data_IF_111300205868
#
_entry.id   IF_111300205868
#
_cell.length_a   1.000
_cell.length_b   1.000
_cell.length_c   1.000
_cell.angle_alpha   90.00
_cell.angle_beta   90.00
_cell.angle_gamma   90.00
#
_symmetry.space_group_name_H-M   'P 1'
#
loop_
_entity.id
_entity.type
_entity.pdbx_description
1 polymer ?
#
# COMPACT_ATOMS: atom_id res chain seq x y z
N UNK A 1 -12.54 23.94 13.45
CA UNK A 1 -12.22 23.91 12.22
C UNK A 1 -12.97 24.06 11.33
N UNK A 2 -12.66 24.79 10.24
CA UNK A 2 -13.92 24.81 9.35
C UNK A 2 -13.93 23.72 8.75
N UNK A 3 -15.05 23.07 8.07
CA UNK A 3 -15.75 22.43 7.60
C UNK A 3 -15.17 22.53 6.11
N UNK A 4 -14.45 21.09 6.04
CA UNK A 4 -14.07 20.97 4.70
C UNK A 4 -15.05 20.84 3.47
N UNK A 5 -16.05 21.00 3.10
CA UNK A 5 -16.61 19.58 2.66
C UNK A 5 -16.87 19.98 0.93
N UNK A 6 -15.88 20.78 0.16
CA UNK A 6 -15.88 20.85 -0.68
C UNK A 6 -14.08 20.40 -1.05
N UNK A 7 -13.81 20.04 -1.97
CA UNK A 7 -12.73 19.42 -2.43
C UNK A 7 -12.01 20.64 -3.50
N UNK A 8 -10.60 20.72 -3.53
CA UNK A 8 -9.87 21.73 -4.10
C UNK A 8 -10.34 21.55 -5.00
N UNK A 9 -10.24 22.61 -6.08
CA UNK A 9 -9.70 22.67 -7.46
C UNK A 9 -8.74 22.00 -7.74
N UNK A 10 -8.73 21.37 -8.72
CA UNK A 10 -7.72 20.64 -9.13
C UNK A 10 -8.10 19.72 -10.73
N UNK A 11 -7.37 19.64 -11.64
CA UNK A 11 -7.62 19.22 -12.84
C UNK A 11 -7.70 17.07 -12.71
N UNK A 12 -8.55 16.49 -13.34
CA UNK A 12 -8.82 15.56 -13.65
C UNK A 12 -8.38 14.77 -14.95
N UNK A 13 -7.73 14.02 -14.56
CA UNK A 13 -7.50 13.04 -15.68
C UNK A 13 -7.55 11.41 -15.57
N UNK A 14 -8.43 10.98 -16.72
CA UNK A 14 -8.98 9.48 -16.90
C UNK A 14 -7.94 8.88 -17.95
N UNK A 15 -6.64 8.58 -17.88
CA UNK A 15 -5.89 7.94 -19.19
C UNK A 15 -6.83 6.72 -18.99
N UNK A 16 -6.49 5.62 -20.41
CA UNK A 16 -6.89 4.77 -20.59
C UNK A 16 -5.40 3.76 -20.83
N UNK A 17 -4.51 4.21 -20.65
CA UNK A 17 -3.22 3.64 -21.31
C UNK A 17 -2.00 3.74 -19.78
N UNK A 18 -1.29 3.01 -19.70
CA UNK A 18 -0.37 3.36 -18.75
C UNK A 18 0.86 4.38 -19.21
N UNK A 19 1.12 4.28 -20.62
CA UNK A 19 1.95 5.94 -21.36
C UNK A 19 0.89 7.18 -20.87
N UNK A 20 0.11 7.05 -21.13
CA UNK A 20 -0.46 8.44 -20.80
C UNK A 20 -0.31 8.99 -19.39
N UNK A 21 -0.54 8.03 -18.65
CA UNK A 21 -0.97 8.11 -17.18
C UNK A 21 0.61 8.23 -17.08
N UNK A 22 1.38 7.94 -17.54
CA UNK A 22 3.50 8.22 -16.72
C UNK A 22 3.82 9.67 -17.78
N UNK A 23 3.16 9.74 -19.14
CA UNK A 23 3.23 11.44 -19.01
C UNK A 23 2.14 12.22 -18.14
N UNK A 24 1.10 12.04 -17.95
CA UNK A 24 0.77 13.07 -16.88
C UNK A 24 1.44 13.09 -15.73
N UNK A 25 1.79 11.96 -15.04
CA UNK A 25 2.84 11.94 -13.91
C UNK A 25 3.59 12.65 -13.84
N UNK A 26 4.57 12.23 -14.89
CA UNK A 26 6.16 12.93 -15.48
C UNK A 26 5.45 14.15 -15.30
N UNK A 27 4.74 15.08 -15.86
CA UNK A 27 4.30 16.54 -16.57
C UNK A 27 3.99 17.37 -14.98
N UNK A 28 3.18 16.37 -14.12
CA UNK A 28 2.93 17.40 -12.74
C UNK A 28 3.65 16.55 -11.87
N UNK A 29 4.75 15.83 -12.16
CA UNK A 29 5.85 15.70 -10.99
C UNK A 29 4.97 15.96 -9.41
N UNK A 30 5.32 16.02 -8.24
CA UNK A 30 4.92 16.43 -6.91
C UNK A 30 3.66 16.92 -6.88
N UNK A 31 2.75 17.50 -7.83
CA UNK A 31 1.79 17.84 -7.81
C UNK A 31 0.86 16.94 -8.14
N UNK A 32 1.49 15.75 -9.07
CA UNK A 32 0.42 14.76 -9.27
C UNK A 32 0.16 14.08 -8.50
N UNK A 33 -1.31 13.54 -8.23
CA UNK A 33 -1.42 12.95 -7.54
C UNK A 33 -2.38 11.11 -8.00
N UNK A 34 -1.70 9.75 -7.96
CA UNK A 34 -2.11 9.17 -8.50
C UNK A 34 -3.90 8.22 -7.90
N UNK A 35 -4.24 8.02 -8.37
CA UNK A 35 -5.93 7.39 -7.73
C UNK A 35 -6.12 6.20 -8.79
N UNK A 36 -6.10 4.82 -7.35
CA UNK A 36 -6.34 3.86 -7.75
C UNK A 36 -7.95 3.76 -7.31
N UNK A 37 -8.35 2.99 -5.96
CA UNK A 37 -9.48 2.75 -5.69
C UNK A 37 -9.89 4.17 -4.71
N UNK A 38 -8.76 4.79 -4.57
CA UNK A 38 -9.54 6.89 -4.12
C UNK A 38 -9.93 6.59 -2.22
N UNK A 39 -9.75 5.52 -1.84
CA UNK A 39 -10.25 5.00 -0.67
C UNK A 39 -9.63 5.75 0.53
N UNK A 40 -7.95 6.03 0.30
CA UNK A 40 -7.12 6.81 0.84
C UNK A 40 -6.61 8.28 0.88
N UNK A 41 -7.44 8.66 -0.50
CA UNK A 41 -7.06 10.04 -1.38
C UNK A 41 -7.62 10.93 -0.82
N UNK A 42 -9.34 10.71 -0.73
CA UNK A 42 -10.08 12.06 -0.37
C UNK A 42 -10.28 12.27 0.64
N UNK A 43 -9.87 11.36 1.94
CA UNK A 43 -9.29 12.23 3.23
C UNK A 43 -8.07 13.10 3.44
N UNK A 44 -6.90 12.73 2.83
CA UNK A 44 -6.18 13.72 2.79
C UNK A 44 -6.18 15.25 1.78
N UNK A 45 -6.98 14.62 1.02
CA UNK A 45 -7.26 16.47 0.05
C UNK A 45 -8.40 16.88 0.55
N UNK A 46 -9.61 16.33 1.37
CA UNK A 46 -10.14 16.87 1.95
C UNK A 46 -9.38 17.72 3.04
N UNK A 47 -9.49 17.17 4.42
CA UNK A 47 -9.06 17.58 5.31
C UNK A 47 -7.35 19.08 4.95
N UNK A 48 -6.56 18.68 3.59
CA UNK A 48 -5.81 19.82 3.24
C UNK A 48 -4.50 19.51 3.76
N UNK A 49 -4.41 18.11 4.04
CA UNK A 49 -3.11 17.51 4.81
C UNK A 49 -2.42 17.76 4.02
N UNK A 50 -2.74 17.18 2.38
CA UNK A 50 -1.73 17.07 0.93
C UNK A 50 -2.87 17.83 0.14
N UNK A 51 -1.76 17.98 -0.83
CA UNK A 51 -2.20 19.04 -1.99
C UNK A 51 -1.80 18.56 -3.55
N UNK A 52 -2.57 18.35 -4.20
CA UNK A 52 -2.15 18.20 -5.39
C UNK A 52 -2.69 19.20 -6.66
N UNK A 53 -2.52 19.25 -7.47
CA UNK A 53 -3.67 19.93 -9.27
C UNK A 53 -3.51 19.38 -9.58
N UNK A 54 -3.29 17.95 -9.93
CA UNK A 54 -3.93 17.15 -10.98
C UNK A 54 -4.13 15.72 -10.25
N UNK A 55 -5.50 15.00 -10.17
CA UNK A 55 -6.03 13.89 -10.05
C UNK A 55 -5.41 12.70 -11.62
N UNK A 56 -5.11 11.79 -11.20
CA UNK A 56 -4.64 11.00 -12.27
C UNK A 56 -5.61 9.78 -11.91
N UNK A 57 -6.67 9.25 -12.52
CA UNK A 57 -7.50 8.22 -12.12
C UNK A 57 -6.94 7.23 -13.18
N UNK A 58 -6.73 5.98 -12.51
CA UNK A 58 -6.03 5.03 -13.31
C UNK A 58 -6.97 3.84 -13.72
N UNK A 59 -8.10 4.37 -13.30
CA UNK A 59 -9.18 3.18 -12.64
C UNK A 59 -9.76 2.32 -14.35
N UNK A 60 -9.26 2.87 -14.95
CA UNK A 60 -9.91 3.02 -16.89
C UNK A 60 -8.49 2.10 -17.36
N UNK A 61 -7.56 1.83 -16.81
CA UNK A 61 -6.43 1.37 -17.36
C UNK A 61 -6.74 0.12 -16.85
N UNK A 62 -7.10 -1.26 -17.89
CA UNK A 62 -7.17 -2.46 -17.88
C UNK A 62 -6.09 -3.72 -17.73
N UNK A 63 -4.82 -2.61 -18.41
CA UNK A 63 -4.10 -3.63 -18.16
C UNK A 63 -3.17 -3.64 -16.88
N UNK A 64 -3.43 -2.84 -15.88
CA UNK A 64 -3.01 -2.90 -15.10
C UNK A 64 -3.89 -3.48 -13.67
N UNK A 65 -4.78 -4.34 -14.08
CA UNK A 65 -5.95 -5.46 -13.34
C UNK A 65 -5.68 -6.87 -13.55
N UNK A 66 -6.23 -7.65 -12.30
CA UNK A 66 -6.33 -9.21 -12.98
C UNK A 66 -4.92 -9.90 -12.34
N UNK A 67 -5.13 -10.90 -12.22
CA UNK A 67 -4.27 -12.01 -11.68
C UNK A 67 -3.84 -12.86 -13.09
N UNK A 68 -2.31 -13.05 -13.49
CA UNK A 68 -2.14 -13.78 -14.10
C UNK A 68 -1.12 -14.57 -13.65
N UNK A 69 -1.17 -15.98 -14.34
CA UNK A 69 0.12 -17.53 -14.35
C UNK A 69 1.10 -16.63 -15.00
N UNK A 70 2.46 -16.85 -14.94
CA UNK A 70 3.65 -16.62 -15.47
C UNK A 70 4.61 -17.95 -15.26
N UNK A 71 5.68 -18.01 -16.17
CA UNK A 71 6.35 -18.75 -15.50
C UNK A 71 7.41 -19.00 -14.91
N UNK A 72 7.14 -17.79 -14.01
CA UNK A 72 8.43 -17.79 -12.98
C UNK A 72 7.21 -17.57 -11.44
N UNK A 73 6.07 -17.62 -12.06
CA UNK A 73 4.92 -17.65 -10.65
C UNK A 73 3.73 -16.98 -11.20
N UNK A 74 3.17 -15.56 -10.51
CA UNK A 74 2.24 -15.00 -10.27
C UNK A 74 2.26 -13.25 -10.85
N UNK A 75 1.45 -12.93 -11.48
CA UNK A 75 1.65 -11.46 -11.60
C UNK A 75 0.12 -11.05 -11.43
N UNK A 76 0.26 -9.79 -10.22
CA UNK A 76 -1.04 -9.17 -10.03
C UNK A 76 -0.44 -7.82 -10.65
N UNK A 77 -1.98 -7.40 -11.18
CA UNK A 77 -1.53 -5.85 -11.33
C UNK A 77 -2.13 -5.06 -10.58
N UNK A 78 -1.61 -4.00 -10.49
CA UNK A 78 -1.74 -3.14 -9.49
C UNK A 78 -2.95 -2.99 -8.86
N UNK A 79 -3.85 -2.50 -9.72
CA UNK A 79 -5.59 -2.17 -9.98
C UNK A 79 -6.11 -3.58 -9.34
N UNK A 80 -5.73 -4.64 -9.61
CA UNK A 80 -6.89 -5.09 -8.99
C UNK A 80 -7.30 -4.97 -7.38
N UNK A 81 -8.37 -5.37 -7.13
CA UNK A 81 -9.29 -4.93 -5.72
C UNK A 81 -8.81 -5.96 -5.21
N UNK A 82 -8.78 -5.74 -3.37
CA UNK A 82 -8.60 -6.69 -2.42
C UNK A 82 -9.81 -7.51 -2.57
N UNK A 83 -10.87 -7.16 -2.70
CA UNK A 83 -11.84 -8.32 -3.02
C UNK A 83 -11.39 -9.76 -4.09
N UNK A 84 -11.31 -9.08 -5.08
CA UNK A 84 -10.69 -9.80 -5.89
C UNK A 84 -9.33 -10.61 -5.85
N UNK A 85 -8.93 -10.27 -5.24
CA UNK A 85 -7.09 -10.76 -4.71
C UNK A 85 -7.89 -12.40 -3.33
N UNK A 86 -8.97 -11.50 -2.55
CA UNK A 86 -9.38 -12.30 -1.33
C UNK A 86 -10.43 -13.71 -2.25
N UNK A 87 -11.00 -13.40 -3.67
CA UNK A 87 -11.98 -13.97 -3.95
C UNK A 87 -11.13 -14.94 -5.01
N UNK A 88 -9.67 -15.01 -5.54
CA UNK A 88 -9.14 -15.22 -6.07
C UNK A 88 -8.96 -16.85 -6.15
N UNK A 89 -9.28 -17.68 -7.15
CA UNK A 89 -9.11 -19.20 -6.44
C UNK A 89 -7.50 -19.45 -6.91
N UNK A 90 -6.95 -18.94 -7.57
CA UNK A 90 -5.13 -19.35 -7.62
C UNK A 90 -4.57 -19.12 -6.49
N UNK A 91 -5.08 -17.66 -5.74
CA UNK A 91 -4.35 -17.25 -4.88
C UNK A 91 -4.59 -18.06 -3.55
N UNK A 92 -5.92 -18.16 -3.74
CA UNK A 92 -6.64 -19.32 -2.26
C UNK A 92 -5.77 -20.54 -1.68
N UNK A 93 -5.59 -21.28 -3.79
CA UNK A 93 -4.76 -22.57 -3.34
C UNK A 93 -3.23 -22.05 -3.34
N UNK A 94 -2.77 -21.67 -3.70
CA UNK A 94 -1.58 -21.32 -4.06
C UNK A 94 -0.61 -20.16 -3.31
N UNK A 95 -0.94 -19.23 -2.89
CA UNK A 95 -0.64 -18.29 -2.00
C UNK A 95 -2.09 -17.76 -1.05
N UNK A 96 -2.39 -18.89 -0.23
CA UNK A 96 -3.37 -18.42 0.33
C UNK A 96 -3.04 -16.98 1.89
N UNK A 97 -2.22 -16.50 2.37
CA UNK A 97 -1.46 -15.81 2.48
C UNK A 97 -1.72 -14.32 2.25
N UNK A 98 -1.53 -13.83 1.01
CA UNK A 98 -2.05 -13.11 0.54
C UNK A 98 -3.73 -12.77 0.45
N UNK A 99 -4.56 -13.74 -0.14
CA UNK A 99 -5.69 -14.19 -0.02
C UNK A 99 -6.40 -13.51 0.92
N UNK A 100 -6.05 -13.98 2.46
CA UNK A 100 -6.02 -13.89 3.89
C UNK A 100 -5.79 -12.35 4.49
N UNK A 101 -4.52 -11.72 3.64
CA UNK A 101 -4.29 -10.66 4.41
C UNK A 101 -5.46 -9.23 3.43
N UNK A 102 -5.41 -9.74 2.43
CA UNK A 102 -6.38 -8.97 1.40
C UNK A 102 -8.03 -9.14 2.16
N UNK A 103 -8.22 -10.28 2.15
CA UNK A 103 -9.68 -10.71 2.94
C UNK A 103 -10.19 -9.69 4.69
N UNK A 104 -8.98 -9.36 5.15
CA UNK A 104 -9.29 -8.87 6.52
C UNK A 104 -9.05 -7.03 6.54
N UNK A 105 -9.06 -6.82 5.71
CA UNK A 105 -8.83 -5.15 5.30
C UNK A 105 -10.10 -4.69 5.55
N UNK A 106 -10.12 -3.46 6.04
CA UNK A 106 -11.13 -2.71 6.69
C UNK A 106 -12.51 -3.18 5.95
N UNK A 107 -13.29 -3.23 5.78
CA UNK A 107 -14.34 -3.36 5.10
C UNK A 107 -15.00 -4.02 3.73
N UNK A 108 -15.98 -4.84 3.69
CA UNK A 108 -16.05 -5.16 2.12
C UNK A 108 -16.33 -3.94 1.40
N UNK A 109 -17.03 -3.18 1.62
CA UNK A 109 -17.44 -1.69 0.81
C UNK A 109 -15.98 -1.28 0.10
N UNK A 110 -15.03 -1.51 0.96
CA UNK A 110 -13.57 -1.13 0.74
C UNK A 110 -12.82 -1.87 0.20
N UNK A 111 -12.74 -3.01 0.27
CA UNK A 111 -12.22 -4.19 -0.24
C UNK A 111 -12.93 -4.29 -2.02
N UNK A 112 -14.22 -3.98 -1.94
CA UNK A 112 -14.63 -3.48 -3.71
C UNK A 112 -14.10 -2.64 -4.56
N UNK A 113 -13.53 -1.70 -3.96
CA UNK A 113 -13.04 -0.39 -4.62
C UNK A 113 -11.62 -0.30 -4.96
N UNK A 114 -10.72 -0.26 -3.33
CA UNK A 114 -9.97 -0.38 -2.75
C UNK A 114 -8.71 -1.51 -3.69
N UNK A 115 -7.87 -0.92 -3.93
CA UNK A 115 -7.27 -1.77 -5.20
C UNK A 115 -5.30 -2.37 -4.27
N UNK A 116 -4.56 -3.18 -4.71
CA UNK A 116 -3.47 -3.88 -4.20
C UNK A 116 -2.77 -2.33 -4.15
N UNK A 117 -1.94 -1.95 -5.33
CA UNK A 117 -1.07 -0.51 -5.66
C UNK A 117 -1.16 0.56 -4.62
N UNK A 118 -3.44 0.98 -4.18
CA UNK A 118 -3.44 1.72 -3.52
C UNK A 118 -3.25 1.12 -1.74
N UNK A 119 -3.68 0.02 -1.72
CA UNK A 119 -3.27 -0.29 -0.56
C UNK A 119 -1.48 -0.55 0.33
N UNK A 120 -1.17 -0.88 -0.78
CA UNK A 120 0.66 -1.07 -0.58
C UNK A 120 1.09 0.45 -0.50
N UNK A 121 0.77 1.45 -1.31
CA UNK A 121 1.21 2.99 -1.63
C UNK A 121 0.56 3.98 -0.51
N UNK A 122 -0.19 3.40 0.25
CA UNK A 122 -1.38 4.45 1.28
C UNK A 122 -0.57 5.11 1.81
N UNK A 123 -0.27 6.20 2.58
CA UNK A 123 0.31 7.05 3.64
C UNK A 123 -0.28 6.77 5.49
N UNK A 124 0.69 6.95 6.03
CA UNK A 124 0.44 6.45 7.49
C UNK A 124 -0.87 7.40 8.27
N UNK A 125 -1.37 6.12 8.85
CA UNK A 125 -2.25 6.76 9.50
C UNK A 125 -2.82 7.84 10.79
N UNK A 126 -1.46 8.36 10.99
CA UNK A 126 -0.98 8.74 12.32
C UNK A 126 -2.11 10.75 12.46
N UNK A 127 -3.00 10.42 13.57
CA UNK A 127 -3.67 11.36 13.68
C UNK A 127 -3.33 12.86 13.77
N UNK A 128 -2.03 13.12 14.60
CA UNK A 128 -1.38 14.25 14.05
C UNK A 128 -1.15 15.29 12.36
N UNK A 129 -0.64 13.96 11.89
CA UNK A 129 -0.05 14.31 10.40
C UNK A 129 -1.51 14.18 9.64
N UNK A 130 -2.59 13.24 9.62
CA UNK A 130 -3.97 13.87 9.09
C UNK A 130 -4.69 15.23 9.27
N UNK A 131 -4.32 15.50 10.45
CA UNK A 131 -4.96 16.87 10.63
C UNK A 131 -3.47 17.84 10.26
N UNK A 132 -2.95 17.92 9.50
CA UNK A 132 -1.96 18.95 9.09
C UNK A 132 -1.38 19.14 10.00
N UNK A 133 -0.94 18.96 10.99
CA UNK A 133 -0.12 19.44 12.09
C UNK A 133 1.11 19.48 11.72
N UNK A 134 1.95 20.39 11.69
CA UNK A 134 3.26 20.76 11.41
C UNK A 134 4.38 20.08 12.03
N UNK A 135 4.48 18.60 12.04
CA UNK A 135 5.22 17.34 12.61
C UNK A 135 6.59 17.17 11.50
N UNK A 136 8.06 16.09 12.24
CA UNK A 136 8.94 16.34 11.52
C UNK A 136 8.10 15.26 9.74
N UNK A 137 7.49 14.55 9.94
CA UNK A 137 7.07 14.14 8.62
C UNK A 137 6.15 15.36 7.59
N UNK A 138 5.63 15.80 8.28
CA UNK A 138 5.13 17.40 7.12
C UNK A 138 6.19 18.63 7.48
N UNK A 139 7.75 18.53 7.64
CA UNK A 139 8.63 19.14 7.32
C UNK A 139 8.72 20.32 8.59
N UNK A 140 8.20 19.79 9.96
CA UNK A 140 8.04 20.08 10.94
C UNK A 140 9.21 19.75 11.88
N UNK A 141 9.67 20.16 13.13
CA UNK A 141 10.67 19.61 14.48
C UNK A 141 9.81 19.01 15.26
N UNK A 142 8.75 18.38 15.48
CA UNK A 142 8.71 17.49 16.60
C UNK A 142 7.84 16.42 16.10
N UNK A 143 7.91 14.97 17.06
CA UNK A 143 6.28 14.23 17.29
C UNK A 143 6.02 14.56 18.08
N UNK A 144 4.48 14.69 17.49
CA UNK A 144 3.48 14.82 18.50
C UNK A 144 2.57 13.64 18.90
N UNK A 145 3.35 12.32 18.84
CA UNK A 145 2.64 10.99 19.31
C UNK A 145 3.67 10.41 20.09
N UNK A 146 4.94 10.90 20.12
CA UNK A 146 6.03 10.54 20.52
C UNK A 146 5.91 11.38 21.82
N UNK A 147 5.14 11.21 22.35
CA UNK A 147 4.87 12.31 23.96
C UNK A 147 4.48 11.52 24.96
N UNK A 148 4.35 11.54 26.38
CA UNK A 148 3.65 10.76 27.45
C UNK A 148 1.93 11.31 27.35
N UNK A 149 2.03 12.48 26.68
CA UNK A 149 0.63 12.46 26.63
C UNK A 149 -0.20 12.60 25.07
N UNK A 150 0.73 11.53 24.23
CA UNK A 150 -0.10 11.84 23.24
C UNK A 150 -0.53 10.35 22.54
N UNK A 151 -1.63 10.61 21.75
CA UNK A 151 -2.71 9.78 21.28
C UNK A 151 -1.63 8.77 20.42
N UNK A 152 -1.36 7.81 21.31
CA UNK A 152 -0.01 7.33 20.47
C UNK A 152 0.07 5.49 20.33
N UNK A 153 -1.72 5.28 20.86
CA UNK A 153 -2.22 3.49 21.24
C UNK A 153 -1.61 2.81 19.70
N UNK A 154 -1.86 3.71 18.67
CA UNK A 154 -2.16 3.26 17.01
C UNK A 154 -0.66 3.02 16.59
N UNK A 155 0.35 3.57 17.07
CA UNK A 155 1.62 3.90 16.84
C UNK A 155 2.73 2.89 16.68
N UNK A 156 3.53 2.56 16.19
CA UNK A 156 4.85 1.74 16.21
C UNK A 156 5.77 1.77 17.46
N UNK A 157 5.44 0.71 18.24
CA UNK A 157 6.62 0.47 19.39
C UNK A 157 8.43 0.21 19.18
N UNK A 158 8.46 -0.07 17.26
CA UNK A 158 9.95 -1.02 16.65
C UNK A 158 9.93 -0.11 15.49
N UNK A 159 11.13 -0.49 14.86
CA UNK A 159 11.89 0.11 13.95
C UNK A 159 11.50 1.96 13.76
N UNK A 160 10.73 2.69 14.79
CA UNK A 160 10.90 3.89 14.72
C UNK A 160 12.02 5.12 14.46
N UNK A 161 11.81 5.99 14.36
CA UNK A 161 12.61 6.93 14.32
C UNK A 161 12.31 8.47 14.47
N UNK A 162 12.45 9.78 14.43
CA UNK A 162 11.78 10.93 14.66
C UNK A 162 10.12 10.42 14.15
N UNK A 163 9.97 9.10 13.60
CA UNK A 163 8.05 9.56 13.23
C UNK A 163 8.19 7.95 13.79
N UNK A 164 7.22 7.67 14.73
CA UNK A 164 6.63 6.89 15.17
C UNK A 164 5.48 6.16 14.54
N UNK A 165 4.58 6.75 13.14
CA UNK A 165 3.88 5.84 12.43
C UNK A 165 3.87 4.94 11.90
N UNK A 166 3.55 3.93 11.89
CA UNK A 166 3.78 2.80 10.61
C UNK A 166 3.22 2.49 9.62
N UNK A 167 3.58 1.84 8.98
CA UNK A 167 2.67 1.49 7.60
C UNK A 167 1.51 1.58 7.81
N UNK A 168 0.36 1.12 7.07
CA UNK A 168 -1.35 0.94 7.48
C UNK A 168 -1.79 -0.14 7.03
N UNK A 169 -0.84 -0.85 5.75
CA UNK A 169 -1.07 -2.13 5.10
C UNK A 169 -1.42 -3.52 5.73
N UNK A 170 -2.08 -4.08 5.28
CA UNK A 170 -2.47 -5.14 6.18
C UNK A 170 -1.73 -6.43 5.01
N UNK A 171 -1.60 -6.26 3.58
CA UNK A 171 -0.85 -6.96 2.51
C UNK A 171 0.69 -7.12 2.70
N UNK A 172 0.57 -5.93 2.89
CA UNK A 172 2.44 -5.33 2.91
C UNK A 172 3.31 -6.42 3.54
N UNK A 173 3.07 -7.00 5.06
CA UNK A 173 3.89 -7.67 5.94
C UNK A 173 3.44 -9.46 4.71
N UNK A 174 2.32 -9.51 4.05
CA UNK A 174 2.60 -10.59 3.48
C UNK A 174 3.08 -10.65 2.11
N UNK A 175 3.21 -9.64 1.49
CA UNK A 175 3.71 -9.84 0.74
C UNK A 175 5.56 -9.49 0.57
N UNK A 176 5.90 -9.33 1.51
CA UNK A 176 7.13 -8.90 2.03
C UNK A 176 7.94 -10.98 2.83
N UNK A 177 7.04 -11.50 3.29
CA UNK A 177 6.54 -12.46 3.24
C UNK A 177 6.66 -13.85 2.05
N UNK A 178 6.03 -13.58 1.49
CA UNK A 178 6.44 -14.88 -0.02
C UNK A 178 7.00 -13.38 -1.29
N UNK A 179 8.31 -12.99 -0.56
CA UNK A 179 9.64 -12.27 -1.40
C UNK A 179 8.92 -11.79 -2.97
N UNK A 180 7.53 -11.00 -2.70
CA UNK A 180 6.64 -10.75 -3.98
C UNK A 180 8.01 -9.41 -4.23
N UNK A 181 8.12 -9.59 -5.76
CA UNK A 181 8.32 -8.32 -6.67
C UNK A 181 7.55 -7.27 -7.10
N UNK A 182 8.05 -5.70 -6.51
CA UNK A 182 7.31 -5.26 -6.94
C UNK A 182 7.59 -4.32 -8.43
N UNK A 183 6.70 -3.97 -9.32
CA UNK A 183 7.16 -3.57 -10.74
C UNK A 183 6.67 -2.17 -10.90
N UNK A 184 7.64 -1.39 -11.18
CA UNK A 184 7.89 0.13 -10.98
C UNK A 184 7.83 0.42 -12.70
N UNK A 185 6.88 1.58 -12.86
CA UNK A 185 7.18 1.52 -14.32
C UNK A 185 7.48 3.47 -14.15
N UNK A 186 8.12 4.08 -15.11
CA UNK A 186 7.96 5.95 -15.64
C UNK A 186 8.25 5.80 -16.40
N UNK A 187 8.19 7.11 -17.22
CA UNK A 187 9.10 7.20 -18.60
C UNK A 187 9.89 7.33 -19.06
N UNK A 188 10.91 6.75 -18.60
CA UNK A 188 12.57 6.21 -18.45
C UNK A 188 12.62 4.31 -18.62
N UNK A 189 11.27 4.00 -18.32
CA UNK A 189 11.14 2.50 -18.40
C UNK A 189 10.82 1.71 -17.33
N UNK A 190 11.15 0.82 -16.61
CA UNK A 190 10.40 0.01 -15.84
C UNK A 190 12.18 -0.18 -14.43
N UNK A 191 11.52 -0.65 -13.75
CA UNK A 191 12.44 -1.38 -12.57
C UNK A 191 11.49 -2.27 -11.79
N UNK A 192 12.09 -2.99 -10.95
CA UNK A 192 11.60 -4.19 -10.00
C UNK A 192 12.77 -3.27 -8.68
N UNK A 193 12.03 -3.88 -7.25
CA UNK A 193 12.20 -3.84 -6.10
C UNK A 193 11.84 -5.22 -5.38
N UNK A 194 12.10 -6.18 -4.46
CA UNK A 194 12.08 -6.28 -3.35
C UNK A 194 10.48 -6.13 -2.59
N UNK A 195 9.78 -6.61 -2.37
CA UNK A 195 8.83 -5.91 -1.38
C UNK A 195 9.30 -5.12 0.14
N UNK A 196 10.35 -6.06 -0.03
CA UNK A 196 11.40 -5.37 1.74
C UNK A 196 11.83 -4.34 1.23
N UNK A 197 12.25 -4.10 0.17
CA UNK A 197 12.77 -2.68 -0.33
C UNK A 197 12.10 -1.59 -1.24
N UNK A 198 10.42 -1.73 -1.36
CA UNK A 198 9.94 -0.72 -1.84
C UNK A 198 9.32 -0.58 -0.49
N UNK A 199 9.06 -0.74 0.79
CA UNK A 199 8.22 -0.13 1.95
C UNK A 199 9.51 0.16 2.63
N UNK A 200 9.29 1.69 2.90
CA UNK A 200 10.69 2.30 3.49
C UNK A 200 10.20 2.64 5.20
N UNK A 201 10.88 2.24 6.08
CA UNK A 201 10.79 3.18 7.30
C UNK A 201 11.49 4.92 7.59
N UNK A 202 10.55 5.12 8.40
CA UNK A 202 10.99 6.66 8.92
C UNK A 202 12.32 6.90 9.37
N UNK A 203 13.45 5.85 9.10
CA UNK A 203 14.97 5.78 9.65
C UNK A 203 15.50 6.27 8.17
N UNK A 204 14.91 5.81 6.95
CA UNK A 204 15.56 5.82 5.48
C UNK A 204 14.96 7.25 5.37
N UNK A 205 13.37 6.90 4.90
CA UNK A 205 12.89 8.10 4.67
C UNK A 205 11.54 8.96 5.77
N UNK A 206 11.51 9.74 5.87
CA UNK A 206 10.96 10.39 7.07
C UNK A 206 9.14 10.93 6.45
N UNK A 207 9.70 11.44 5.02
CA UNK A 207 8.45 12.02 4.49
C UNK A 207 7.16 10.49 3.43
N UNK A 208 8.35 9.61 2.90
CA UNK A 208 7.27 8.46 2.25
C UNK A 208 7.12 6.99 2.99
N UNK A 209 6.49 6.12 2.35
CA UNK A 209 6.27 5.25 2.98
C UNK A 209 6.70 3.97 2.26
N UNK A 210 7.09 4.32 1.03
CA UNK A 210 7.62 3.49 -0.32
C UNK A 210 8.65 4.03 -0.67
N UNK A 211 9.46 3.57 -1.51
CA UNK A 211 11.06 3.30 -2.62
C UNK A 211 10.24 4.06 -4.12
N UNK A 212 8.85 4.53 -3.80
CA UNK A 212 8.57 5.13 -5.08
C UNK A 212 8.86 6.56 -5.60
N UNK A 213 9.11 6.55 -6.63
CA UNK A 213 9.97 8.21 -7.23
C UNK A 213 8.88 8.90 -7.80
N UNK A 214 8.88 10.12 -7.78
CA UNK A 214 7.89 11.23 -8.65
C UNK A 214 7.72 10.84 -9.84
N UNK A 215 7.06 10.58 -10.79
CA UNK A 215 6.41 10.11 -11.46
C UNK A 215 6.62 8.25 -11.89
N UNK A 216 6.43 7.85 -10.91
CA UNK A 216 6.55 6.13 -10.91
C UNK A 216 5.45 5.93 -10.29
N UNK A 217 4.71 4.74 -11.01
CA UNK A 217 3.66 3.89 -11.22
C UNK A 217 3.99 2.89 -10.67
N UNK A 218 3.39 2.45 -9.90
CA UNK A 218 3.26 0.60 -9.29
C UNK A 218 1.96 -0.01 -10.82
N UNK A 219 3.12 -1.06 -11.02
CA UNK A 219 1.83 -1.34 -12.26
C UNK A 219 1.52 -3.06 -11.99
N UNK A 220 2.18 -3.83 -11.51
CA UNK A 220 2.14 -5.36 -10.60
C UNK A 220 2.76 -5.49 -9.94
N UNK A 221 2.11 -7.02 -9.39
CA UNK A 221 3.32 -7.79 -8.02
C UNK A 221 3.44 -8.88 -8.59
N UNK A 222 4.61 -9.21 -8.63
CA UNK A 222 4.98 -10.63 -8.67
C UNK A 222 5.41 -11.56 -7.81
N UNK A 223 4.75 -12.92 -7.80
CA UNK A 223 4.57 -13.64 -6.62
C UNK A 223 5.20 -14.97 -7.28
N UNK A 224 6.80 -15.27 -6.57
CA UNK A 224 7.74 -15.87 -6.84
C UNK A 224 7.10 -17.88 -6.87
N UNK A 225 7.35 -18.40 -7.62
CA UNK A 225 6.91 -19.58 -7.96
C UNK A 225 7.47 -20.60 -6.81
N UNK A 226 8.75 -20.09 -5.78
CA UNK A 226 9.67 -20.92 -4.73
C UNK A 226 8.22 -20.57 -3.44
N UNK A 227 7.32 -20.05 -3.27
CA UNK A 227 6.32 -19.55 -2.20
C UNK A 227 5.08 -20.33 -2.48
N UNK A 228 4.96 -21.02 -3.77
CA UNK A 228 3.64 -21.19 -4.33
C UNK A 228 3.69 -22.75 -3.42
N UNK A 229 2.58 -22.70 -2.77
CA UNK A 229 1.68 -24.19 -1.74
C UNK A 229 2.68 -24.20 -0.39
N UNK A 230 3.16 -23.07 -0.23
CA UNK A 230 4.01 -23.11 1.14
C UNK A 230 2.84 -23.53 2.48
N UNK A 231 3.24 -23.61 3.73
CA UNK A 231 2.48 -23.23 4.97
C UNK A 231 2.68 -22.13 5.43
N UNK A 232 1.27 -21.71 4.90
CA UNK A 232 1.53 -19.71 5.34
C UNK A 232 0.10 -19.68 7.13
N UNK A 233 0.85 -18.70 7.55
CA UNK A 233 0.14 -17.76 8.78
C UNK A 233 -0.10 -16.56 8.15
N UNK A 234 -1.34 -16.55 8.78
CA UNK A 234 -1.80 -15.13 9.04
C UNK A 234 -2.63 -14.29 9.82
N UNK A 235 -2.21 -13.71 11.07
CA UNK A 235 -3.59 -13.07 11.97
C UNK A 235 -2.83 -11.38 12.32
N UNK A 236 -4.39 -10.92 12.26
CA UNK A 236 -4.50 -10.05 12.12
C UNK A 236 -5.28 -9.03 13.60
N UNK A 237 -4.56 -8.67 14.73
CA UNK A 237 -5.12 -8.33 15.93
C UNK A 237 -5.62 -6.98 15.42
N UNK A 238 -6.94 -6.40 16.13
CA UNK A 238 -7.46 -4.94 15.77
C UNK A 238 -8.24 -5.22 16.87
N UNK A 239 -9.41 -3.74 17.31
CA UNK A 239 -10.46 -3.61 17.97
C UNK A 239 -11.41 -4.56 17.79
N UNK A 240 -12.03 -4.59 16.54
CA UNK A 240 -12.93 -5.20 15.75
C UNK A 240 -12.62 -5.85 14.52
N UNK A 241 -13.05 -7.08 14.49
CA UNK A 241 -12.87 -7.41 13.04
C UNK A 241 -13.63 -6.57 11.92
N UNK A 242 -13.49 -5.55 11.76
CA UNK A 242 -14.17 -5.12 10.38
C UNK A 242 -13.67 -3.40 10.51
N UNK A 243 -13.39 -3.06 9.47
CA UNK A 243 -12.92 -1.21 9.55
C UNK A 243 -11.75 -0.73 10.34
N UNK A 244 -11.51 -1.63 11.27
CA UNK A 244 -10.08 -1.46 12.12
C UNK A 244 -8.75 -1.75 11.03
N UNK A 245 -7.65 -0.44 11.19
CA UNK A 245 -6.35 -1.04 11.26
C UNK A 245 -5.85 -1.96 11.92
N UNK A 246 -4.75 -2.90 11.75
CA UNK A 246 -3.74 -3.41 12.51
C UNK A 246 -3.51 -3.06 13.95
N UNK A 247 -3.10 -3.52 15.02
CA UNK A 247 -2.81 -2.76 16.48
C UNK A 247 -1.43 -4.00 16.15
N UNK A 248 -1.15 -4.75 15.73
CA UNK A 248 -0.29 -6.13 15.28
C UNK A 248 -0.62 -6.53 14.42
N UNK A 249 0.05 -6.59 13.35
CA UNK A 249 -0.07 -8.02 11.85
C UNK A 249 1.03 -9.02 12.59
N UNK A 250 0.75 -10.47 11.80
CA UNK A 250 2.00 -11.48 11.49
C UNK A 250 1.64 -12.28 10.36
N UNK A 251 2.76 -12.24 9.24
CA UNK A 251 2.56 -12.82 7.83
C UNK A 251 3.68 -13.96 8.17
N UNK A 252 3.60 -14.84 7.97
CA UNK A 252 4.51 -16.37 7.90
C UNK A 252 4.29 -16.90 6.64
N UNK A 253 5.67 -17.44 5.94
CA UNK A 253 5.39 -18.58 4.90
C UNK A 253 6.65 -19.26 5.53
N UNK A 254 6.08 -20.86 5.40
CA UNK A 254 7.17 -22.05 5.67
C UNK A 254 7.44 -22.99 4.66
N UNK A 255 8.20 -23.19 4.15
CA UNK A 255 8.76 -24.27 3.59
C UNK A 255 8.50 -25.95 4.17
N UNK A 256 8.27 -26.75 4.41
CA UNK A 256 7.99 -27.91 5.27
C UNK A 256 8.29 -29.09 4.43
N UNK A 257 8.82 -29.78 4.94
CA UNK A 257 9.79 -31.41 4.29
C UNK A 257 10.31 -32.23 5.04
N UNK A 258 9.36 -33.05 5.14
CA UNK A 258 9.24 -34.26 6.41
C UNK A 258 9.13 -33.84 7.63
N UNK A 259 8.07 -32.94 7.78
CA UNK A 259 7.29 -32.20 9.03
C UNK A 259 8.86 -31.37 9.42
N UNK A 260 9.83 -30.79 8.72
CA UNK A 260 10.83 -29.90 8.97
C UNK A 260 10.75 -28.83 8.36
N UNK A 261 10.81 -27.26 8.80
CA UNK A 261 11.13 -26.58 8.22
C UNK A 261 12.91 -25.68 7.76
N UNK A 262 12.52 -26.12 6.36
CA UNK A 262 13.79 -26.17 5.76
C UNK A 262 14.00 -24.40 5.59
N UNK A 263 12.90 -23.61 4.93
CA UNK A 263 13.18 -22.13 5.37
C UNK A 263 12.05 -21.38 5.92
N UNK A 264 12.15 -20.38 6.67
CA UNK A 264 10.66 -19.35 6.83
C UNK A 264 11.05 -17.71 6.40
N UNK A 265 10.04 -17.16 5.77
CA UNK A 265 9.95 -16.15 6.56
C UNK A 265 8.84 -15.01 6.88
#
# INVERSE_FOLDING_TARGET
MPSYDVMPNMELYQPVRVEDALDIASRYADRGWLVGGGQDTYGWLKDRAKRADALIDLSAIESLRGVRETADGIEIGALTTLTEIAENDLLKQSYSLLSKAASVVASPQIRNIGTLGGNVSQDVRCWYYRRGLSCYRAGGNLCYADTPQGMNREHSLFETSRCVAAGASDTAPALVALDATMVLRSIDGERTLSAEEYFVGPAVDIENTTALRTGEILTAVRLPKAWANATFYYEKVADRNVWDFSLVNVAAAFQVENGTIQESR
#
